data_IF_190035758529
#
_entry.id   IF_190035758529
#
_cell.length_a   1.000
_cell.length_b   1.000
_cell.length_c   1.000
_cell.angle_alpha   90.00
_cell.angle_beta   90.00
_cell.angle_gamma   90.00
#
_symmetry.space_group_name_H-M   'P 1'
#
loop_
_entity.id
_entity.type
_entity.pdbx_description
1 polymer ?
#
# COMPACT_ATOMS: atom_id res chain seq x y z
N UNK A 1 6.12 -7.11 -0.57
CA UNK A 1 5.60 -6.22 -2.12
C UNK A 1 6.08 -6.32 -3.06
N UNK A 2 7.54 -6.81 -3.00
CA UNK A 2 8.35 -6.64 -3.97
C UNK A 2 8.63 -7.73 -4.85
N UNK A 3 7.94 -9.06 -4.10
CA UNK A 3 7.38 -10.38 -4.43
C UNK A 3 6.57 -10.34 -5.24
N UNK A 4 5.03 -9.18 -4.60
CA UNK A 4 4.42 -8.79 -4.88
C UNK A 4 4.35 -8.25 -6.77
N UNK A 5 5.55 -7.90 -7.36
CA UNK A 5 5.45 -6.85 -8.27
C UNK A 5 5.76 -5.62 -7.92
N UNK A 6 5.50 -4.61 -7.07
CA UNK A 6 5.45 -3.41 -6.62
C UNK A 6 6.71 -2.96 -6.09
N UNK A 7 7.38 -1.82 -6.90
CA UNK A 7 8.80 -1.52 -6.62
C UNK A 7 8.82 -0.51 -4.94
N UNK A 8 9.35 -0.79 -4.25
CA UNK A 8 9.84 -0.24 -2.90
C UNK A 8 9.93 1.51 -3.12
N UNK A 9 9.52 2.80 -2.25
CA UNK A 9 9.85 3.92 -2.81
C UNK A 9 10.62 4.32 -1.40
N UNK A 10 9.70 3.69 -0.24
CA UNK A 10 10.42 3.60 1.32
C UNK A 10 11.19 3.14 1.51
N UNK A 11 12.48 3.73 1.41
CA UNK A 11 14.30 2.77 2.00
C UNK A 11 13.58 1.59 3.33
N UNK A 12 14.63 0.75 3.35
CA UNK A 12 13.88 -0.50 4.08
C UNK A 12 14.57 -0.28 5.48
N UNK A 13 15.50 0.77 5.98
CA UNK A 13 15.91 1.26 7.06
C UNK A 13 15.11 2.54 7.82
N UNK A 14 14.03 3.18 7.09
CA UNK A 14 13.03 3.82 7.24
C UNK A 14 11.96 3.32 8.44
N UNK A 15 11.94 4.28 9.39
CA UNK A 15 11.27 3.84 11.04
C UNK A 15 10.08 4.32 11.11
N UNK A 16 9.69 5.05 9.64
CA UNK A 16 8.51 6.10 9.63
C UNK A 16 6.96 5.47 9.23
N UNK A 17 6.10 5.31 9.86
CA UNK A 17 4.41 4.70 9.45
C UNK A 17 4.10 4.78 8.49
N UNK A 18 4.80 5.56 7.35
CA UNK A 18 4.18 5.60 6.12
C UNK A 18 5.32 4.74 5.11
N UNK A 19 4.07 4.15 4.45
CA UNK A 19 5.20 3.31 3.25
C UNK A 19 4.58 3.73 2.11
N UNK A 20 5.70 4.16 1.26
CA UNK A 20 5.21 4.22 -0.23
C UNK A 20 5.60 2.98 -1.12
N UNK A 21 5.05 2.83 -2.18
CA UNK A 21 5.50 1.74 -3.36
C UNK A 21 4.85 2.29 -5.11
N UNK A 22 5.54 1.63 -5.64
CA UNK A 22 4.88 2.32 -6.65
C UNK A 22 4.58 0.35 -7.69
N UNK A 23 3.81 0.80 -8.38
CA UNK A 23 2.79 0.26 -9.21
C UNK A 23 2.60 0.32 -10.36
N UNK A 24 2.72 -0.64 -11.70
CA UNK A 24 2.46 -0.40 -12.92
C UNK A 24 1.46 0.93 -13.26
N UNK A 25 0.22 0.22 -13.14
CA UNK A 25 -0.41 1.78 -12.55
C UNK A 25 -1.40 1.94 -11.38
N UNK A 26 -0.40 3.13 -10.96
CA UNK A 26 -1.13 3.14 -9.58
C UNK A 26 -2.51 3.86 -9.23
N UNK A 27 -3.32 4.22 -10.70
CA UNK A 27 -4.34 4.65 -10.65
C UNK A 27 -5.30 3.57 -10.53
N UNK A 28 -5.24 2.28 -11.36
CA UNK A 28 -5.90 1.19 -11.09
C UNK A 28 -5.60 0.68 -9.75
N UNK A 29 -4.64 0.25 -9.05
CA UNK A 29 -4.55 0.09 -8.09
C UNK A 29 -5.28 0.74 -6.89
N UNK A 30 -4.99 2.02 -6.92
CA UNK A 30 -6.21 2.78 -6.02
C UNK A 30 -7.59 2.62 -6.03
N UNK A 31 -7.98 2.53 -7.35
CA UNK A 31 -9.36 2.11 -7.58
C UNK A 31 -10.13 0.71 -7.00
N UNK A 32 -8.81 0.00 -6.96
CA UNK A 32 -9.38 -1.35 -6.60
C UNK A 32 -9.43 -1.47 -5.07
N UNK A 33 -8.46 -1.33 -4.81
CA UNK A 33 -8.22 -0.45 -2.82
C UNK A 33 -9.50 -0.24 -2.20
N UNK A 34 -9.72 0.71 -3.36
CA UNK A 34 -10.62 2.07 -2.99
C UNK A 34 -12.46 0.67 -2.55
N UNK A 35 -12.26 0.11 -4.12
CA UNK A 35 -13.86 -0.50 -4.13
C UNK A 35 -14.31 -1.61 -2.96
N UNK A 36 -12.48 -2.21 -2.64
CA UNK A 36 -12.41 -3.05 -1.41
C UNK A 36 -12.63 -2.49 0.19
N UNK A 37 -12.83 -1.20 0.11
CA UNK A 37 -12.72 0.09 1.48
C UNK A 37 -11.48 0.03 2.17
N UNK A 38 -10.54 -0.35 1.62
CA UNK A 38 -8.71 0.36 1.72
C UNK A 38 -8.81 1.72 1.11
N UNK A 39 -8.25 2.74 2.06
CA UNK A 39 -8.09 4.08 1.88
C UNK A 39 -6.81 3.94 1.80
N UNK A 40 -6.24 4.45 0.74
CA UNK A 40 -4.70 4.51 0.38
C UNK A 40 -4.63 6.11 0.09
N UNK A 41 -3.38 7.07 -0.54
CA UNK A 41 -3.33 8.17 -0.80
C UNK A 41 -2.55 7.88 -2.38
N UNK A 42 -2.73 8.37 -3.63
CA UNK A 42 -1.85 8.39 -5.10
C UNK A 42 -0.55 9.92 -4.94
N UNK A 43 0.33 9.65 -4.61
CA UNK A 43 1.47 10.90 -4.51
C UNK A 43 2.82 10.25 -5.32
N UNK A 44 2.73 10.44 -6.32
CA UNK A 44 3.98 9.79 -7.07
C UNK A 44 3.95 8.56 -6.87
N UNK A 45 3.31 7.13 -6.47
CA UNK A 45 3.04 5.97 -6.22
C UNK A 45 1.49 5.89 -5.12
N UNK A 46 1.43 4.49 -4.46
CA UNK A 46 0.74 4.29 -4.14
C UNK A 46 1.96 4.60 -2.37
N UNK A 47 0.54 5.23 -1.22
CA UNK A 47 0.97 5.50 -0.12
C UNK A 47 0.38 5.17 0.86
N UNK A 48 0.51 4.03 1.64
CA UNK A 48 0.23 3.43 2.86
C UNK A 48 0.47 4.08 4.13
N UNK A 49 -0.24 5.13 5.17
CA UNK A 49 -0.11 5.66 5.83
C UNK A 49 -0.67 4.89 6.84
N UNK A 50 -0.06 4.30 7.83
CA UNK A 50 -0.56 3.54 9.06
C UNK A 50 -0.26 4.15 10.46
N UNK A 51 -1.30 4.87 11.40
CA UNK A 51 -1.63 5.24 12.08
C UNK A 51 -2.27 4.51 13.28
N UNK A 52 -2.23 5.12 14.51
CA UNK A 52 -2.49 4.30 15.90
C UNK A 52 -3.80 4.02 15.42
N UNK A 53 -5.35 3.78 14.53
CA UNK A 53 -5.91 3.30 14.53
C UNK A 53 -5.82 2.17 13.53
N UNK A 54 -4.70 1.92 13.47
CA UNK A 54 -4.49 0.91 12.38
C UNK A 54 -3.83 -0.48 12.77
N UNK A 55 -4.26 -1.41 13.09
CA UNK A 55 -3.77 -2.83 13.33
C UNK A 55 -3.11 -4.14 12.49
N UNK A 56 -2.55 -4.98 13.11
CA UNK A 56 -1.76 -5.90 12.20
C UNK A 56 -3.01 -6.54 11.11
N UNK A 57 -4.03 -6.78 11.26
CA UNK A 57 -5.23 -7.37 10.81
C UNK A 57 -5.70 -6.33 9.81
N UNK A 58 -5.42 -4.87 9.79
CA UNK A 58 -5.58 -4.05 8.70
C UNK A 58 -4.44 -3.92 7.57
N UNK A 59 -3.34 -4.38 7.98
CA UNK A 59 -2.21 -4.23 7.22
C UNK A 59 -2.31 -5.42 6.43
N UNK A 60 -2.24 -6.80 7.24
CA UNK A 60 -2.94 -8.08 6.44
C UNK A 60 -4.09 -7.96 5.30
N UNK A 61 -4.76 -7.28 5.48
CA UNK A 61 -5.96 -6.87 4.86
C UNK A 61 -5.34 -6.01 3.42
N UNK A 62 -4.68 -5.06 3.64
CA UNK A 62 -4.27 -4.51 2.78
C UNK A 62 -3.17 -5.33 1.97
N UNK A 63 -2.43 -6.21 2.53
CA UNK A 63 -1.03 -6.92 2.22
C UNK A 63 -2.32 -8.16 0.71
N UNK A 64 -3.01 -8.61 1.50
CA UNK A 64 -4.07 -9.47 0.51
C UNK A 64 -4.77 -9.14 -0.51
N UNK A 65 -5.23 -7.68 -0.25
CA UNK A 65 -5.97 -7.06 -1.51
C UNK A 65 -4.79 -6.70 -2.23
N UNK A 66 -3.75 -6.42 -2.05
CA UNK A 66 -2.41 -6.36 -2.83
C UNK A 66 -2.41 -7.76 -3.63
N UNK A 67 -1.93 -8.83 -3.35
CA UNK A 67 -1.54 -10.15 -3.68
C UNK A 67 -3.01 -10.38 -5.03
N UNK A 68 -3.95 -10.09 -4.77
CA UNK A 68 -5.32 -9.80 -5.53
C UNK A 68 -5.78 -9.53 -6.62
N UNK A 69 -4.25 -8.56 -7.06
CA UNK A 69 -4.08 -7.39 -7.93
C UNK A 69 -2.70 -7.78 -8.66
#
# INVERSE_FOLDING_TARGET
LEEMGFELLTPYDSHGGIVSFMAKDPGSVLRELLKRRISVSHRGGIRASTHFWNNKEDIDTLLNALGDI
#
